data_IF_868214905218
#
_entry.id   IF_868214905218
#
_cell.length_a   1.000
_cell.length_b   1.000
_cell.length_c   1.000
_cell.angle_alpha   90.00
_cell.angle_beta   90.00
_cell.angle_gamma   90.00
#
_symmetry.space_group_name_H-M   'P 1'
#
loop_
_entity.id
_entity.type
_entity.pdbx_description
1 polymer ?
#
# COMPACT_ATOMS: atom_id res chain seq x y z
N UNK A 1 20.76 23.42 -13.21
CA UNK A 1 21.27 23.06 -12.01
C UNK A 1 23.05 23.66 -11.82
N UNK A 2 22.73 24.77 -10.92
CA UNK A 2 23.86 25.23 -11.03
C UNK A 2 25.28 24.49 -10.09
N UNK A 3 26.36 25.51 -9.71
CA UNK A 3 27.18 23.90 -9.69
C UNK A 3 26.99 24.17 -8.04
N UNK A 4 26.43 25.49 -7.29
CA UNK A 4 25.54 24.98 -6.08
C UNK A 4 24.82 23.88 -5.73
N UNK A 5 24.00 23.98 -6.62
CA UNK A 5 22.94 23.45 -6.20
C UNK A 5 23.34 21.24 -6.06
N UNK A 6 24.25 21.82 -6.69
CA UNK A 6 25.22 20.25 -7.15
C UNK A 6 25.36 19.59 -5.92
N UNK A 7 26.54 20.61 -5.36
CA UNK A 7 27.54 20.57 -3.72
C UNK A 7 26.17 20.03 -2.73
N UNK A 8 25.29 20.84 -2.90
CA UNK A 8 24.36 21.03 -1.73
C UNK A 8 23.36 18.99 -1.55
N UNK A 9 23.10 19.05 -3.18
CA UNK A 9 22.68 17.65 -3.14
C UNK A 9 23.56 16.49 -3.00
N UNK A 10 25.08 16.77 -2.97
CA UNK A 10 25.89 15.83 -2.40
C UNK A 10 26.43 15.46 -1.58
N UNK A 11 26.24 17.06 -0.68
CA UNK A 11 26.25 16.80 0.55
C UNK A 11 25.42 15.91 1.39
N UNK A 12 23.98 16.13 0.93
CA UNK A 12 22.40 15.32 1.59
C UNK A 12 22.70 14.07 1.12
N UNK A 13 23.34 13.51 -0.04
CA UNK A 13 23.24 12.03 -0.37
C UNK A 13 24.22 11.62 0.37
N UNK A 14 25.10 12.04 0.79
CA UNK A 14 26.48 11.73 1.71
C UNK A 14 25.72 11.86 3.17
N UNK A 15 25.33 12.61 3.58
CA UNK A 15 24.45 12.73 5.10
C UNK A 15 23.45 11.84 5.10
N UNK A 16 22.61 11.62 4.22
CA UNK A 16 21.53 10.15 4.42
C UNK A 16 21.43 9.17 3.13
N UNK A 17 22.94 7.98 3.60
CA UNK A 17 22.93 7.53 2.74
C UNK A 17 22.04 6.10 2.77
N UNK A 18 21.41 6.11 4.00
CA UNK A 18 20.63 4.87 4.22
C UNK A 18 19.43 4.94 3.19
N UNK A 19 19.01 6.34 2.44
CA UNK A 19 17.98 6.57 1.98
C UNK A 19 18.59 6.39 0.79
N UNK A 20 20.01 5.97 -0.08
CA UNK A 20 19.48 5.55 -1.16
C UNK A 20 19.73 4.01 -1.70
N UNK A 21 20.35 3.34 -0.46
CA UNK A 21 20.08 2.09 -0.26
C UNK A 21 18.71 1.68 -1.29
N UNK A 22 19.18 0.36 -1.87
CA UNK A 22 17.75 -0.46 -2.83
C UNK A 22 17.49 -1.28 -1.33
N UNK A 23 16.10 -0.56 -1.18
CA UNK A 23 14.96 -1.49 -0.21
C UNK A 23 14.27 -2.89 -1.45
N UNK A 24 14.08 -3.75 -0.54
CA UNK A 24 13.32 -4.79 -1.09
C UNK A 24 12.84 -5.18 -0.08
N UNK A 25 11.28 -5.76 -0.71
CA UNK A 25 10.24 -6.35 0.38
C UNK A 25 9.97 -5.01 0.68
N UNK A 26 9.00 -5.57 2.36
CA UNK A 26 8.86 -4.36 2.81
C UNK A 26 9.33 -4.29 3.95
N UNK A 27 8.71 -2.75 3.97
CA UNK A 27 9.87 -1.62 4.95
C UNK A 27 9.33 -1.97 6.19
N UNK A 28 10.51 -1.58 7.43
CA UNK A 28 9.86 -2.34 8.92
C UNK A 28 9.34 -1.28 9.08
N UNK A 29 8.62 -2.32 10.05
CA UNK A 29 7.38 -2.07 10.81
C UNK A 29 8.02 -0.80 11.80
N UNK A 30 7.52 0.33 11.36
CA UNK A 30 7.96 1.93 12.69
C UNK A 30 6.42 1.60 12.92
N UNK A 31 6.67 2.42 14.04
CA UNK A 31 5.26 2.78 15.06
C UNK A 31 5.18 4.18 14.09
N UNK A 32 4.48 3.92 13.53
CA UNK A 32 3.64 5.39 12.53
C UNK A 32 2.32 5.35 13.56
N UNK A 33 1.82 6.63 13.71
CA UNK A 33 0.96 7.26 14.76
C UNK A 33 -0.37 6.54 14.23
N UNK A 34 -0.84 5.94 12.91
CA UNK A 34 -1.60 5.96 11.76
C UNK A 34 -1.68 4.15 11.65
N UNK A 35 -2.74 3.77 12.02
CA UNK A 35 -3.09 2.66 11.29
C UNK A 35 -4.50 3.09 10.27
N UNK A 36 -4.78 1.53 9.38
CA UNK A 36 -5.50 1.62 8.80
C UNK A 36 -6.64 0.88 9.17
N UNK A 37 -7.64 1.42 9.25
CA UNK A 37 -9.26 0.77 9.79
C UNK A 37 -10.35 0.72 8.70
N UNK A 38 -10.97 0.05 8.17
CA UNK A 38 -12.05 -0.52 7.69
C UNK A 38 -13.60 -0.56 8.60
N UNK A 39 -14.24 0.56 8.31
CA UNK A 39 -15.48 0.48 8.72
C UNK A 39 -16.28 0.38 8.00
N UNK A 40 -17.08 -1.25 8.14
CA UNK A 40 -17.86 -1.61 7.41
C UNK A 40 -19.32 -1.75 8.42
N UNK A 41 -19.48 -0.97 9.33
CA UNK A 41 -20.73 -1.37 10.28
C UNK A 41 -20.81 -2.79 10.93
N UNK A 42 -21.80 -2.89 10.79
CA UNK A 42 -22.33 -4.14 11.15
C UNK A 42 -22.61 -5.52 10.55
N UNK A 43 -22.41 -5.07 8.71
CA UNK A 43 -22.45 -6.01 7.61
C UNK A 43 -21.80 -7.02 7.83
N UNK A 44 -22.10 -8.58 7.16
CA UNK A 44 -21.82 -9.44 7.64
C UNK A 44 -20.19 -9.99 7.10
N UNK A 45 -19.12 -10.67 7.40
CA UNK A 45 -18.33 -11.11 6.35
C UNK A 45 -18.34 -11.46 4.96
N UNK A 46 -17.77 -10.96 3.79
CA UNK A 46 -18.24 -10.73 2.64
C UNK A 46 -17.09 -12.70 2.36
N UNK A 47 -17.51 -13.23 1.35
CA UNK A 47 -16.88 -14.67 0.49
C UNK A 47 -17.34 -14.49 -0.97
N UNK A 48 -16.35 -14.72 -1.31
CA UNK A 48 -16.57 -14.47 -3.09
C UNK A 48 -15.39 -15.39 -3.35
N UNK A 49 -16.29 -16.09 -4.71
CA UNK A 49 -15.70 -16.89 -4.86
C UNK A 49 -14.10 -16.90 -5.50
N UNK A 50 -12.99 -17.96 -5.79
CA UNK A 50 -12.29 -17.98 -6.46
C UNK A 50 -11.69 -17.83 -7.96
N UNK A 51 -10.97 -17.05 -8.29
CA UNK A 51 -11.06 -16.95 -9.77
C UNK A 51 -10.26 -17.83 -10.49
N UNK A 52 -10.59 -18.71 -11.51
CA UNK A 52 -10.20 -19.50 -12.35
C UNK A 52 -8.96 -19.67 -12.91
N UNK A 53 -7.32 -19.68 -13.09
CA UNK A 53 -6.07 -19.51 -13.37
C UNK A 53 -5.51 -20.06 -14.63
N UNK A 54 -4.80 -20.28 -15.33
CA UNK A 54 -4.18 -20.94 -16.16
C UNK A 54 -2.58 -21.84 -14.94
N UNK A 55 -2.48 -22.88 -15.40
CA UNK A 55 -1.11 -23.53 -14.64
C UNK A 55 0.12 -22.27 -14.17
N UNK A 56 0.51 -21.51 -15.22
CA UNK A 56 1.48 -20.48 -15.42
C UNK A 56 1.01 -19.22 -14.65
N UNK A 57 -0.17 -18.92 -14.78
CA UNK A 57 -0.88 -17.98 -14.02
C UNK A 57 -0.67 -18.49 -12.16
N UNK A 58 -0.92 -19.54 -12.04
CA UNK A 58 -1.01 -19.75 -10.73
C UNK A 58 -0.11 -19.79 -10.13
N UNK A 59 1.73 -20.31 -11.10
CA UNK A 59 2.89 -20.08 -10.61
C UNK A 59 3.28 -18.49 -10.26
N UNK A 60 2.63 -17.58 -10.87
CA UNK A 60 2.83 -16.51 -10.75
C UNK A 60 2.20 -16.02 -8.75
N UNK A 61 0.68 -16.23 -8.84
CA UNK A 61 0.41 -15.95 -7.43
C UNK A 61 0.63 -16.91 -6.08
N UNK A 62 1.22 -18.15 -6.82
CA UNK A 62 1.95 -18.31 -5.68
C UNK A 62 3.67 -18.10 -5.33
N UNK A 63 4.16 -17.77 -6.28
CA UNK A 63 5.16 -16.21 -6.06
C UNK A 63 5.07 -15.39 -5.42
N UNK A 64 3.82 -14.57 -5.59
CA UNK A 64 3.72 -13.33 -4.95
C UNK A 64 3.35 -14.17 -3.57
N UNK A 65 2.63 -14.71 -3.31
CA UNK A 65 2.25 -15.12 -1.69
C UNK A 65 3.14 -15.12 -1.27
N UNK A 66 4.36 -15.87 -1.42
CA UNK A 66 5.58 -16.69 -0.99
C UNK A 66 6.50 -15.39 -1.14
N UNK A 67 6.31 -14.47 -1.29
CA UNK A 67 7.21 -13.08 -1.24
C UNK A 67 6.98 -12.33 -0.40
N UNK A 68 5.47 -11.93 -0.14
CA UNK A 68 4.55 -11.20 0.72
C UNK A 68 5.07 -11.92 2.00
N UNK A 69 4.82 -13.16 1.94
CA UNK A 69 4.68 -14.07 3.58
C UNK A 69 6.40 -13.44 4.06
N UNK A 70 7.10 -13.98 2.99
CA UNK A 70 8.60 -13.65 3.84
C UNK A 70 8.95 -11.93 4.30
N UNK A 71 8.21 -11.58 3.66
CA UNK A 71 8.31 -10.23 3.65
C UNK A 71 7.57 -9.24 5.00
N UNK A 72 6.41 -10.14 5.23
CA UNK A 72 6.01 -9.83 6.49
C UNK A 72 4.60 -8.96 6.16
N UNK A 73 4.43 -8.69 5.18
CA UNK A 73 3.26 -8.56 4.34
C UNK A 73 1.93 -8.70 4.57
N UNK A 74 1.65 -10.20 4.48
CA UNK A 74 0.42 -11.03 4.80
C UNK A 74 0.70 -11.98 5.86
N UNK A 75 -0.27 -12.21 6.70
CA UNK A 75 -0.11 -13.99 7.02
C UNK A 75 -1.50 -14.80 6.89
N UNK A 76 -0.93 -16.12 7.20
CA UNK A 76 -1.91 -17.07 7.18
C UNK A 76 -3.24 -16.89 7.92
N UNK A 77 -4.56 -16.68 6.97
CA UNK A 77 -5.75 -16.26 7.58
C UNK A 77 -7.02 -17.24 8.27
N UNK A 78 -7.61 -17.38 9.11
CA UNK A 78 -8.50 -17.95 9.36
C UNK A 78 -10.00 -17.17 9.53
N UNK A 79 -10.32 -16.32 9.15
CA UNK A 79 -11.61 -15.26 8.74
C UNK A 79 -12.52 -15.61 8.48
N UNK A 80 -13.63 -15.43 8.67
CA UNK A 80 -14.77 -15.78 7.47
C UNK A 80 -15.03 -15.13 6.48
N UNK A 81 -14.18 -13.82 6.08
CA UNK A 81 -14.31 -13.07 4.75
C UNK A 81 -13.17 -13.63 3.86
N UNK A 82 -13.17 -13.17 2.92
CA UNK A 82 -12.13 -13.91 1.43
C UNK A 82 -12.95 -13.39 0.37
N UNK A 83 -11.63 -12.34 -0.44
CA UNK A 83 -11.80 -12.13 -1.79
C UNK A 83 -10.80 -13.00 -2.84
N UNK A 84 -11.09 -12.74 -4.08
CA UNK A 84 -10.50 -13.08 -5.12
C UNK A 84 -9.30 -12.53 -5.65
N UNK A 85 -7.97 -13.36 -5.70
CA UNK A 85 -6.97 -12.55 -6.33
C UNK A 85 -7.17 -12.12 -7.86
N UNK A 86 -6.65 -11.16 -8.86
CA UNK A 86 -6.79 -10.78 -9.69
C UNK A 86 -5.37 -10.17 -10.23
N UNK A 87 -5.32 -11.02 -11.29
CA UNK A 87 -3.87 -10.94 -11.96
C UNK A 87 -4.07 -9.91 -13.49
N UNK A 88 -3.41 -8.79 -13.20
CA UNK A 88 -3.26 -7.77 -14.48
C UNK A 88 -2.12 -8.04 -15.21
N UNK A 89 -2.23 -8.05 -16.19
CA UNK A 89 -0.78 -7.86 -17.11
C UNK A 89 -0.73 -6.41 -17.45
N UNK A 90 0.84 -5.68 -16.80
CA UNK A 90 1.11 -4.61 -17.35
C UNK A 90 1.63 -4.76 -18.95
N UNK A 91 1.53 -3.33 -19.41
CA UNK A 91 2.50 -2.59 -20.41
C UNK A 91 3.79 -3.67 -20.60
N UNK A 92 4.58 -3.85 -20.03
CA UNK A 92 6.18 -4.15 -19.63
C UNK A 92 5.79 -5.80 -19.79
N UNK A 93 4.50 -5.99 -19.71
CA UNK A 93 4.61 -7.69 -19.52
C UNK A 93 4.64 -8.55 -18.33
N UNK A 94 4.92 -7.61 -17.15
CA UNK A 94 4.95 -8.17 -16.15
C UNK A 94 3.46 -8.00 -15.44
N UNK A 95 3.22 -9.23 -14.37
CA UNK A 95 2.45 -9.05 -13.60
C UNK A 95 2.06 -8.63 -12.50
N UNK A 96 0.97 -7.72 -12.40
CA UNK A 96 0.33 -7.27 -11.02
C UNK A 96 -0.84 -8.46 -10.31
N UNK A 97 0.03 -8.67 -9.07
CA UNK A 97 -0.87 -9.05 -8.25
C UNK A 97 -1.99 -7.99 -7.05
N UNK A 98 -3.06 -8.12 -7.58
CA UNK A 98 -3.96 -7.58 -6.82
C UNK A 98 -5.39 -8.11 -6.57
N UNK A 99 -5.87 -7.80 -5.39
CA UNK A 99 -7.18 -8.08 -4.94
C UNK A 99 -8.38 -7.16 -5.32
N UNK A 100 -9.04 -7.95 -5.50
CA UNK A 100 -10.92 -7.70 -5.53
C UNK A 100 -11.43 -7.20 -4.88
N UNK A 101 -11.14 -5.82 -4.22
CA UNK A 101 -11.96 -5.10 -2.89
C UNK A 101 -13.37 -4.77 -3.36
N UNK A 102 -13.65 -4.21 -4.75
CA UNK A 102 -14.63 -3.55 -5.24
C UNK A 102 -16.07 -4.33 -3.94
N UNK A 103 -16.52 -5.07 -3.47
CA UNK A 103 -17.61 -5.40 -2.94
C UNK A 103 -17.03 -4.97 -1.38
N UNK A 104 -15.95 -5.04 -0.78
CA UNK A 104 -15.78 -4.64 0.37
C UNK A 104 -15.67 -2.72 0.49
N UNK A 105 -15.40 -2.75 -0.84
CA UNK A 105 -15.49 -0.64 -0.96
C UNK A 105 -16.50 -0.04 -0.95
N UNK A 106 -17.84 -1.15 -1.30
CA UNK A 106 -19.04 -0.82 -1.24
C UNK A 106 -20.17 -0.42 0.06
N UNK A 107 -19.47 -1.66 1.01
CA UNK A 107 -19.94 -1.30 2.24
C UNK A 107 -19.32 -0.55 3.05
N UNK A 108 -17.75 -0.44 2.92
CA UNK A 108 -16.84 0.57 3.68
C UNK A 108 -17.34 1.97 3.37
N UNK A 109 -17.51 2.62 4.49
CA UNK A 109 -17.63 3.78 5.10
C UNK A 109 -16.71 4.66 4.39
N UNK A 110 -17.26 5.82 3.49
CA UNK A 110 -16.06 6.45 2.88
C UNK A 110 -15.53 7.50 4.04
N UNK A 111 -14.38 7.26 3.85
CA UNK A 111 -13.40 8.70 4.40
C UNK A 111 -13.38 9.89 4.07
N UNK A 112 -13.44 10.79 4.50
CA UNK A 112 -14.01 12.37 3.81
C UNK A 112 -12.41 13.29 4.21
N UNK A 113 -11.21 12.08 5.09
CA UNK A 113 -10.09 12.97 4.88
C UNK A 113 -9.45 13.89 3.54
N UNK A 114 -9.43 15.09 3.79
CA UNK A 114 -9.00 16.34 2.51
C UNK A 114 -7.90 15.98 1.91
N UNK A 115 -7.66 15.53 0.74
CA UNK A 115 -6.75 15.42 0.16
C UNK A 115 -6.62 16.39 -0.75
N UNK A 116 -5.38 16.91 -0.59
CA UNK A 116 -5.29 18.42 -1.14
C UNK A 116 -5.68 18.35 -2.97
N UNK A 117 -5.89 19.91 -3.60
CA UNK A 117 -5.94 19.43 -5.00
C UNK A 117 -4.81 19.84 -5.63
N UNK A 118 -4.48 19.42 -6.81
CA UNK A 118 -3.27 19.21 -7.33
C UNK A 118 -3.13 20.90 -7.04
N UNK A 119 -3.65 21.65 -7.87
CA UNK A 119 -3.53 23.40 -7.98
C UNK A 119 -3.15 23.63 -6.77
N UNK A 120 -3.85 23.61 -5.65
CA UNK A 120 -3.39 24.15 -4.36
C UNK A 120 -1.85 23.44 -3.93
N UNK A 121 -1.44 22.33 -4.17
CA UNK A 121 -0.10 22.07 -4.12
C UNK A 121 0.97 22.28 -5.13
N UNK A 122 0.52 22.68 -6.32
CA UNK A 122 1.39 23.21 -6.89
C UNK A 122 1.18 25.46 -6.52
N UNK A 123 0.21 25.86 -6.78
CA UNK A 123 0.26 27.22 -5.89
C UNK A 123 0.97 27.40 -4.50
N UNK A 124 1.60 25.92 -3.55
CA UNK A 124 2.42 26.02 -2.69
C UNK A 124 3.48 26.12 -2.90
N UNK A 125 4.25 25.80 -4.02
CA UNK A 125 5.17 25.76 -4.53
C UNK A 125 5.95 26.83 -5.21
N UNK A 126 4.99 28.16 -5.51
CA UNK A 126 5.54 29.34 -6.21
C UNK A 126 6.10 29.88 -5.49
N UNK A 127 7.22 30.50 -6.36
CA UNK A 127 8.08 31.29 -5.99
C UNK A 127 9.83 30.75 -5.12
N UNK A 128 9.36 28.88 -5.21
CA UNK A 128 10.55 27.84 -5.03
C UNK A 128 11.16 28.66 -6.35
N UNK A 129 13.00 28.04 -5.66
CA UNK A 129 13.61 27.96 -6.65
C UNK A 129 14.44 26.80 -7.03
N UNK A 130 13.61 25.50 -6.40
CA UNK A 130 14.59 24.71 -6.10
C UNK A 130 13.25 23.61 -6.08
N UNK A 131 13.20 22.23 -6.46
CA UNK A 131 12.21 21.59 -6.35
C UNK A 131 12.87 19.89 -5.95
N UNK A 132 12.31 18.92 -5.44
CA UNK A 132 12.92 17.49 -5.55
C UNK A 132 11.54 17.23 -4.92
N UNK A 133 11.71 15.74 -5.37
CA UNK A 133 10.33 14.29 -5.38
C UNK A 133 10.77 13.87 -4.66
N UNK A 134 10.14 13.11 -3.76
CA UNK A 134 10.79 11.86 -2.89
C UNK A 134 9.59 10.90 -2.61
N UNK A 135 9.91 10.01 -3.67
CA UNK A 135 9.19 8.12 -3.43
C UNK A 135 9.18 7.47 -2.45
N UNK A 136 8.31 6.80 -2.03
CA UNK A 136 8.05 6.74 -0.74
C UNK A 136 8.33 4.87 -1.61
N UNK A 137 9.42 3.76 -1.26
CA UNK A 137 9.14 2.39 -1.33
C UNK A 137 8.27 1.89 -1.14
N UNK A 138 7.40 0.99 -1.12
CA UNK A 138 6.03 0.49 -0.87
C UNK A 138 4.95 0.76 -0.02
N UNK A 139 5.02 2.56 -0.59
CA UNK A 139 4.59 3.27 0.60
C UNK A 139 2.89 2.86 1.33
N UNK A 140 2.35 1.91 0.85
CA UNK A 140 1.11 1.35 1.27
C UNK A 140 1.55 0.65 2.69
N UNK A 141 2.45 -0.27 1.94
CA UNK A 141 3.31 -1.42 2.95
C UNK A 141 3.53 -0.89 4.03
N UNK A 142 4.01 0.42 4.51
CA UNK A 142 4.28 0.49 5.76
C UNK A 142 3.28 0.95 6.24
N UNK A 143 2.57 1.21 5.97
CA UNK A 143 0.75 1.67 6.91
C UNK A 143 0.57 -0.17 7.13
N UNK A 144 0.29 0.34 8.56
CA UNK A 144 -0.45 -1.37 9.15
C UNK A 144 -2.03 -1.34 9.42
N UNK A 145 -2.12 -2.48 9.16
CA UNK A 145 -3.72 -2.58 9.20
C UNK A 145 -4.34 -2.78 10.87
N UNK A 146 -4.93 -1.91 11.26
CA UNK A 146 -5.86 -2.22 12.39
C UNK A 146 -5.69 -3.79 12.92
N UNK A 147 -5.56 -4.47 14.26
CA UNK A 147 -5.99 -5.65 14.44
C UNK A 147 -7.07 -6.40 14.38
N UNK A 148 -8.00 -5.63 14.46
CA UNK A 148 -9.45 -6.01 14.13
C UNK A 148 -10.07 -6.00 12.95
N UNK A 149 -9.45 -5.45 12.41
CA UNK A 149 -9.52 -4.87 10.61
C UNK A 149 -8.84 -5.62 9.77
N UNK A 150 -7.88 -6.52 10.44
CA UNK A 150 -6.93 -7.30 9.15
C UNK A 150 -7.92 -8.48 8.46
N UNK A 151 -8.80 -9.29 9.29
CA UNK A 151 -9.51 -10.40 8.05
C UNK A 151 -10.84 -9.42 7.34
N UNK A 152 -10.88 -8.56 7.54
CA UNK A 152 -11.77 -7.57 6.46
C UNK A 152 -10.77 -7.86 4.92
N UNK A 153 -9.31 -7.69 4.80
CA UNK A 153 -8.43 -7.81 3.96
C UNK A 153 -8.51 -9.46 3.63
N UNK A 154 -8.89 -10.42 3.65
CA UNK A 154 -8.69 -12.14 3.89
C UNK A 154 -8.83 -12.04 2.15
N UNK A 155 -7.77 -12.94 1.84
CA UNK A 155 -7.80 -13.30 0.18
C UNK A 155 -7.83 -14.61 -0.17
N UNK A 156 -8.32 -15.37 -0.91
CA UNK A 156 -8.22 -16.78 -0.71
C UNK A 156 -7.32 -16.92 -2.45
N UNK A 157 -6.76 -18.14 -2.27
CA UNK A 157 -6.00 -18.70 -2.96
C UNK A 157 -5.94 -19.74 -3.32
N UNK A 158 -4.80 -21.04 -4.19
CA UNK A 158 -4.83 -22.33 -4.01
C UNK A 158 -4.55 -22.67 -2.51
N UNK A 159 -3.50 -22.24 -2.48
CA UNK A 159 -2.29 -22.84 -1.01
C UNK A 159 -3.40 -22.05 0.19
N UNK A 160 -4.77 -21.38 0.28
CA UNK A 160 -5.50 -21.35 1.75
C UNK A 160 -5.88 -20.09 1.34
N UNK A 161 -6.36 -19.40 2.69
CA UNK A 161 -6.69 -18.05 3.05
C UNK A 161 -5.75 -17.55 3.66
N UNK A 162 -5.22 -15.96 3.04
CA UNK A 162 -4.76 -15.36 3.96
C UNK A 162 -4.87 -13.97 4.20
N UNK A 163 -4.31 -13.17 4.55
CA UNK A 163 -4.99 -11.68 5.62
C UNK A 163 -3.74 -10.69 4.92
N UNK A 164 -3.71 -9.46 5.15
CA UNK A 164 -2.96 -8.28 5.04
C UNK A 164 -2.56 -7.76 6.41
N UNK A 165 -1.61 -7.51 6.48
CA UNK A 165 -1.14 -6.84 8.00
C UNK A 165 -0.47 -5.63 7.64
N UNK A 166 -0.11 -5.26 6.45
CA UNK A 166 -0.16 -3.91 5.73
C UNK A 166 -1.02 -3.47 5.07
N UNK A 167 -1.50 -2.03 5.09
CA UNK A 167 -2.15 -2.09 3.99
C UNK A 167 -2.32 -2.27 2.69
N UNK A 168 -2.83 -3.34 1.85
CA UNK A 168 -2.93 -3.50 0.62
C UNK A 168 -3.88 -2.56 -0.62
N UNK A 169 -3.01 -2.22 -1.67
CA UNK A 169 -3.49 -1.49 -2.66
C UNK A 169 -4.86 -1.82 -2.86
N UNK A 170 -6.03 -0.99 -3.47
CA UNK A 170 -7.59 -1.14 -3.71
C UNK A 170 -8.25 -1.03 -2.72
N UNK A 171 -8.08 -1.03 -1.32
CA UNK A 171 -8.81 -0.20 -0.37
C UNK A 171 -9.03 0.94 -0.22
N UNK A 172 -10.36 1.48 -0.49
CA UNK A 172 -11.16 2.72 -0.50
C UNK A 172 -10.97 3.90 0.04
N UNK A 173 -9.96 3.58 1.67
CA UNK A 173 -9.73 4.51 1.77
C UNK A 173 -8.11 5.07 2.52
N UNK A 174 -7.61 4.17 1.39
CA UNK A 174 -6.16 3.95 1.60
C UNK A 174 -5.57 4.96 1.16
N UNK A 175 -5.61 6.11 0.44
CA UNK A 175 -5.00 7.15 0.38
C UNK A 175 -5.41 7.98 1.15
N UNK A 176 -6.87 8.19 2.00
CA UNK A 176 -6.87 9.02 3.03
C UNK A 176 -6.27 9.19 4.38
N UNK A 177 -5.97 7.45 4.31
CA UNK A 177 -4.78 6.83 5.37
C UNK A 177 -3.46 7.27 5.38
N UNK A 178 -2.92 7.25 4.14
CA UNK A 178 -1.61 7.58 3.52
C UNK A 178 -1.54 8.61 3.56
N UNK A 179 -2.05 9.76 3.29
CA UNK A 179 -2.24 11.22 3.97
C UNK A 179 -2.11 11.52 4.56
N UNK A 180 -3.23 10.92 5.81
CA UNK A 180 -3.20 11.04 7.09
C UNK A 180 -2.11 11.04 8.11
N UNK A 181 -0.85 9.62 7.31
CA UNK A 181 0.26 8.96 7.79
C UNK A 181 1.33 10.45 7.19
N UNK A 182 1.47 10.77 6.56
CA UNK A 182 2.61 11.91 5.57
C UNK A 182 2.20 12.81 6.56
N UNK A 183 0.79 13.72 6.75
CA UNK A 183 0.52 14.68 7.48
C UNK A 183 0.90 14.90 9.15
N UNK A 184 0.99 13.31 9.86
CA UNK A 184 1.49 13.29 11.13
C UNK A 184 2.75 13.11 10.98
N UNK A 185 3.83 12.91 10.15
CA UNK A 185 4.79 12.90 9.69
C UNK A 185 5.84 14.02 9.88
N UNK A 186 5.18 14.65 8.90
CA UNK A 186 5.42 16.09 8.04
C UNK A 186 4.67 17.01 9.23
N UNK A 187 4.00 17.17 9.47
CA UNK A 187 3.48 18.37 10.70
C UNK A 187 4.45 18.86 11.88
N UNK A 188 4.66 20.20 11.61
CA UNK A 188 5.80 20.73 13.14
C UNK A 188 4.89 20.47 14.30
#
# INVERSE_FOLDING_TARGET
MGAEDKELFLQLLRQYPALLEPRTGCPPAKTLPVEHEIHTGNEPPIKVRPRRYAQSEHRVNDGEVKGMLKDGVIEKGDGASGFPVVLVKKKDGSVRFCIDYRMLNAITKRDVYPLPRIDDTLDNLHGAKRYTSLDLHAGYWQVPIALKDRDKTAFVTRQGLFRFMRMPFGLANAPGTFQRMMDAVLRD
#
